data_IF_119124799442
#
_entry.id   IF_119124799442
#
_cell.length_a   1.000
_cell.length_b   1.000
_cell.length_c   1.000
_cell.angle_alpha   90.00
_cell.angle_beta   90.00
_cell.angle_gamma   90.00
#
_symmetry.space_group_name_H-M   'P 1'
#
loop_
_entity.id
_entity.type
_entity.pdbx_description
1 polymer ?
#
# COMPACT_ATOMS: atom_id res chain seq x y z
N UNK A 1 2.46 15.85 26.99
CA UNK A 1 3.23 14.72 26.54
C UNK A 1 2.02 13.57 25.24
N UNK A 2 2.12 14.10 23.94
CA UNK A 2 1.11 13.02 23.29
C UNK A 2 1.35 11.75 23.40
N UNK A 3 0.32 10.85 23.69
CA UNK A 3 0.17 9.50 23.57
C UNK A 3 0.17 8.94 22.52
N UNK A 4 1.03 7.69 22.37
CA UNK A 4 0.44 6.66 21.42
C UNK A 4 -0.63 6.50 20.86
N UNK A 5 -1.26 6.41 21.55
CA UNK A 5 -3.02 6.38 21.44
C UNK A 5 -3.55 7.53 20.90
N UNK A 6 -3.08 8.57 21.07
CA UNK A 6 -3.64 9.99 20.62
C UNK A 6 -2.77 9.69 18.94
N UNK A 7 -2.12 9.49 18.78
CA UNK A 7 -1.29 9.47 17.81
C UNK A 7 -1.86 8.85 16.42
N UNK A 8 -2.36 7.32 17.49
CA UNK A 8 -2.78 6.14 16.34
C UNK A 8 -4.24 7.03 15.75
N UNK A 9 -5.00 7.39 16.81
CA UNK A 9 -6.63 7.68 16.15
C UNK A 9 -6.47 8.88 15.10
N UNK A 10 -5.55 9.61 15.11
CA UNK A 10 -5.42 10.64 14.06
C UNK A 10 -4.65 10.47 12.91
N UNK A 11 -3.53 8.79 12.83
CA UNK A 11 -3.20 8.53 11.39
C UNK A 11 -4.10 6.91 11.36
N UNK A 12 -5.45 6.73 11.93
CA UNK A 12 -5.80 5.44 11.85
C UNK A 12 -6.38 5.24 10.84
N UNK A 13 -7.21 6.10 10.01
CA UNK A 13 -7.67 5.69 8.22
C UNK A 13 -6.61 5.27 7.55
N UNK A 14 -4.89 6.26 7.62
CA UNK A 14 -4.41 5.50 6.55
C UNK A 14 -3.57 3.93 7.36
N UNK A 15 -3.29 3.69 8.47
CA UNK A 15 -3.07 3.00 9.18
C UNK A 15 -3.84 1.73 8.95
N UNK A 16 -5.32 2.13 8.69
CA UNK A 16 -5.96 0.95 7.94
C UNK A 16 -5.93 0.74 6.65
N UNK A 17 -5.34 1.34 6.06
CA UNK A 17 -5.09 1.14 4.42
C UNK A 17 -4.28 0.38 4.68
N UNK A 18 -2.77 0.80 4.92
CA UNK A 18 -1.96 -0.09 5.60
C UNK A 18 -1.72 -1.13 5.82
N UNK A 19 -2.31 -1.13 6.46
CA UNK A 19 -2.90 -2.77 7.17
C UNK A 19 -3.77 -3.85 5.87
N UNK A 20 -4.27 -3.82 4.94
CA UNK A 20 -5.14 -4.11 4.48
C UNK A 20 -4.13 -5.20 3.88
N UNK A 21 -4.54 -6.88 3.55
CA UNK A 21 -3.52 -7.65 3.33
C UNK A 21 -2.85 -7.27 2.16
N UNK A 22 -2.91 -6.63 1.32
CA UNK A 22 -2.68 -6.60 -0.56
C UNK A 22 -2.00 -4.64 -0.38
N UNK A 23 -1.85 -4.24 0.61
CA UNK A 23 -1.59 -2.87 0.36
C UNK A 23 -0.26 -2.60 0.58
N UNK A 24 0.68 -3.34 1.13
CA UNK A 24 2.07 -3.67 1.03
C UNK A 24 2.40 -4.21 -0.69
N UNK A 25 1.97 -5.57 -0.76
CA UNK A 25 1.92 -5.71 -2.72
C UNK A 25 1.73 -4.91 -3.58
N UNK A 26 0.61 -3.84 -3.10
CA UNK A 26 0.73 -2.98 -4.18
C UNK A 26 1.63 -1.51 -4.18
N UNK A 27 1.79 -1.29 -2.83
CA UNK A 27 2.58 -0.40 -2.91
C UNK A 27 4.49 -1.18 -3.51
N UNK A 28 4.65 -1.93 -3.13
CA UNK A 28 5.73 -2.66 -3.69
C UNK A 28 5.88 -2.84 -4.90
N UNK A 29 4.48 -3.03 -5.85
CA UNK A 29 4.51 -3.33 -7.52
C UNK A 29 4.24 -2.09 -8.07
N UNK A 30 3.89 -0.59 -7.34
CA UNK A 30 4.27 0.80 -8.09
C UNK A 30 5.18 1.19 -7.72
N UNK A 31 6.41 1.02 -6.60
CA UNK A 31 7.61 1.55 -6.30
C UNK A 31 8.29 1.29 -7.67
N UNK A 32 7.78 0.23 -8.81
CA UNK A 32 9.15 0.43 -10.35
C UNK A 32 8.39 0.86 -11.35
N UNK A 33 7.03 1.85 -10.83
CA UNK A 33 6.91 2.08 -11.78
C UNK A 33 4.87 2.22 -12.31
N UNK A 34 4.94 3.01 -12.80
CA UNK A 34 2.98 2.66 -13.16
C UNK A 34 2.25 1.32 -14.05
N UNK A 35 0.96 1.29 -13.45
CA UNK A 35 0.48 0.20 -13.68
C UNK A 35 -1.08 0.52 -13.84
N UNK A 36 -1.13 -0.14 -14.81
CA UNK A 36 -3.05 -0.24 -15.15
C UNK A 36 -3.51 -1.04 -14.20
N UNK A 37 -4.71 -1.19 -13.91
CA UNK A 37 -6.07 -1.83 -12.83
C UNK A 37 -5.98 -3.35 -12.89
N UNK A 38 -5.77 -3.84 -13.88
CA UNK A 38 -5.90 -5.09 -14.21
C UNK A 38 -4.61 -5.83 -14.05
N UNK A 39 -3.46 -5.25 -14.44
CA UNK A 39 -1.99 -5.69 -14.36
C UNK A 39 -1.67 -5.84 -13.09
N UNK A 40 -1.52 -4.44 -12.51
CA UNK A 40 -1.24 -3.95 -10.56
C UNK A 40 -2.94 -5.31 -10.00
N UNK A 41 -3.69 -5.66 -10.50
CA UNK A 41 -4.01 -6.54 -9.75
C UNK A 41 -3.58 -7.71 -9.33
N UNK A 42 -3.14 -8.59 -10.36
CA UNK A 42 -2.42 -9.55 -11.02
C UNK A 42 -1.63 -9.66 -10.39
N UNK A 43 -0.64 -8.83 -10.32
CA UNK A 43 0.88 -8.99 -9.86
C UNK A 43 0.42 -8.81 -8.37
N UNK A 44 -0.41 -7.89 -7.29
CA UNK A 44 -0.57 -8.22 -5.98
C UNK A 44 -1.37 -10.06 -5.89
N UNK A 45 -2.15 -10.29 -6.92
CA UNK A 45 -2.37 -12.07 -6.84
C UNK A 45 -1.20 -12.66 -6.65
N UNK A 46 -0.36 -12.13 -7.40
CA UNK A 46 1.09 -13.17 -7.35
C UNK A 46 1.62 -13.15 -5.82
N UNK A 47 1.52 -12.07 -4.76
CA UNK A 47 1.74 -12.66 -3.54
C UNK A 47 0.77 -13.55 -3.06
N UNK A 48 0.31 -13.87 -3.28
CA UNK A 48 -0.30 -14.85 -2.37
C UNK A 48 -2.00 -14.60 -1.94
N UNK A 49 -2.25 -13.52 -2.16
CA UNK A 49 -3.23 -12.54 -1.76
C UNK A 49 -4.16 -12.59 -2.82
N UNK A 50 -5.73 -12.58 -2.02
CA UNK A 50 -6.77 -12.72 -3.37
C UNK A 50 -7.93 -12.00 -3.04
N UNK A 51 -7.67 -10.89 -3.28
CA UNK A 51 -8.77 -9.54 -3.12
C UNK A 51 -9.82 -10.46 -4.57
N UNK A 52 -11.07 -10.04 -4.86
CA UNK A 52 -11.96 -9.98 -5.86
C UNK A 52 -11.66 -8.27 -6.76
N UNK A 53 -11.64 -8.58 -8.06
CA UNK A 53 -11.09 -6.93 -8.41
C UNK A 53 -11.91 -5.65 -8.05
N UNK A 54 -13.43 -5.79 -7.65
CA UNK A 54 -14.19 -4.85 -7.70
C UNK A 54 -13.71 -4.18 -6.05
N UNK A 55 -13.16 -5.52 -5.01
CA UNK A 55 -12.59 -5.31 -4.02
C UNK A 55 -11.45 -4.17 -4.16
N UNK A 56 -10.29 -4.43 -5.18
CA UNK A 56 -9.17 -4.01 -5.44
C UNK A 56 -8.96 -3.21 -5.97
N UNK A 57 -10.21 -2.86 -6.82
CA UNK A 57 -10.49 -1.43 -7.88
C UNK A 57 -10.85 -0.32 -6.24
N UNK A 58 -11.97 -0.59 -5.79
CA UNK A 58 -12.50 -0.06 -4.53
C UNK A 58 -11.31 0.23 -3.82
N UNK A 59 -10.32 -0.96 -3.18
CA UNK A 59 -8.82 -0.52 -2.30
C UNK A 59 -8.03 0.71 -3.14
N UNK A 60 -7.79 0.88 -4.57
CA UNK A 60 -6.78 1.39 -5.36
C UNK A 60 -7.49 2.54 -5.37
N UNK A 61 -8.42 3.10 -5.63
CA UNK A 61 -9.62 4.41 -5.23
C UNK A 61 -9.03 5.17 -3.90
N UNK A 62 -9.20 4.23 -2.61
CA UNK A 62 -9.27 4.67 -1.32
C UNK A 62 -7.55 5.01 -1.22
N UNK A 63 -6.85 4.57 -1.78
CA UNK A 63 -5.79 4.96 -2.31
C UNK A 63 -5.58 6.28 -2.65
N UNK A 64 -5.87 6.21 -3.67
CA UNK A 64 -6.14 7.64 -4.14
C UNK A 64 -6.78 8.90 -3.46
N UNK A 65 -7.90 8.74 -3.11
CA UNK A 65 -8.46 9.75 -1.90
C UNK A 65 -7.40 9.80 -1.09
N UNK A 66 -6.92 9.30 -0.41
CA UNK A 66 -5.61 9.00 0.55
C UNK A 66 -4.59 10.01 0.13
N UNK A 67 -4.78 10.53 -1.36
CA UNK A 67 -3.38 11.07 -1.63
C UNK A 67 -2.20 10.28 -1.47
N UNK A 68 -1.91 8.26 -1.74
CA UNK A 68 -1.14 7.67 -2.13
C UNK A 68 -0.97 7.66 -3.31
N UNK A 69 -1.82 7.06 -4.37
CA UNK A 69 -1.79 7.19 -5.60
C UNK A 69 -2.48 8.31 -6.34
N UNK A 70 -1.88 8.19 -7.51
CA UNK A 70 -2.91 9.15 -8.52
C UNK A 70 -3.19 8.19 -9.41
N UNK A 71 -4.52 8.62 -10.38
CA UNK A 71 -5.18 7.42 -11.20
C UNK A 71 -4.95 8.98 -12.38
N UNK A 72 -4.54 7.96 -13.63
CA UNK A 72 -5.11 9.20 -14.98
C UNK A 72 -4.99 8.33 -15.70
N UNK A 73 -5.98 8.23 -17.13
CA UNK A 73 -5.98 7.59 -18.24
C UNK A 73 -5.72 5.87 -17.64
N UNK A 74 -6.49 5.58 -16.80
CA UNK A 74 -6.41 4.22 -16.39
C UNK A 74 -4.90 3.69 -15.84
N UNK A 75 -3.79 4.68 -15.41
CA UNK A 75 -2.62 4.37 -15.06
C UNK A 75 -2.47 4.83 -13.47
N UNK A 76 -2.00 3.91 -12.70
CA UNK A 76 -1.89 4.09 -11.51
C UNK A 76 -0.42 4.36 -10.99
N UNK A 77 -0.50 5.12 -10.33
CA UNK A 77 1.12 5.66 -10.09
C UNK A 77 1.02 5.93 -8.77
N UNK A 78 2.41 5.73 -7.90
CA UNK A 78 2.59 6.27 -6.71
C UNK A 78 2.88 8.06 -6.17
N UNK A 79 2.26 8.85 -5.64
CA UNK A 79 2.90 10.03 -5.07
C UNK A 79 3.66 10.17 -4.43
N UNK A 80 4.22 11.27 -3.86
CA UNK A 80 5.72 11.52 -3.42
C UNK A 80 5.21 10.98 -1.72
N UNK A 81 4.26 11.18 -1.38
CA UNK A 81 3.74 10.52 -0.07
C UNK A 81 3.21 9.14 -0.32
N UNK A 82 3.00 8.19 -1.65
CA UNK A 82 2.73 7.35 -1.65
C UNK A 82 4.41 6.24 -1.74
N UNK A 83 5.15 6.66 -2.22
CA UNK A 83 6.66 6.77 -2.56
C UNK A 83 7.75 6.18 -1.14
N UNK A 84 7.25 7.45 -0.23
CA UNK A 84 7.69 7.46 1.57
C UNK A 84 7.13 6.24 2.16
N UNK A 85 5.39 5.68 1.67
CA UNK A 85 5.15 4.94 2.35
C UNK A 85 5.61 3.74 1.42
N UNK A 86 5.86 3.03 0.41
CA UNK A 86 6.36 2.19 -0.22
C UNK A 86 7.83 2.07 0.41
N UNK A 87 8.95 2.88 0.71
CA UNK A 87 10.17 2.70 1.62
C UNK A 87 9.92 2.78 3.05
N UNK A 88 8.94 2.58 3.67
CA UNK A 88 8.67 2.32 4.63
C UNK A 88 7.90 0.74 5.28
N UNK A 89 7.59 0.19 3.71
CA UNK A 89 7.20 -0.87 3.73
C UNK A 89 8.16 -2.10 3.13
N UNK A 90 9.37 -1.57 2.89
CA UNK A 90 10.79 -2.64 2.46
C UNK A 90 11.40 -2.17 4.14
N UNK A 91 11.62 -1.37 4.84
CA UNK A 91 12.66 -1.29 5.82
C UNK A 91 11.34 -1.83 7.02
N UNK A 92 10.18 -2.05 6.81
CA UNK A 92 9.45 -3.02 7.66
C UNK A 92 10.23 -4.40 7.50
N UNK A 93 10.01 -4.74 5.81
CA UNK A 93 10.34 -6.02 5.21
C UNK A 93 11.29 -6.14 6.20
N UNK A 94 12.38 -5.47 6.07
CA UNK A 94 13.96 -5.72 6.43
C UNK A 94 14.12 -5.89 7.81
N UNK A 95 13.31 -5.43 8.75
CA UNK A 95 13.23 -5.99 10.07
C UNK A 95 12.72 -7.16 10.72
N UNK A 96 11.57 -7.19 9.39
CA UNK A 96 10.81 -8.86 10.45
C UNK A 96 11.98 -9.64 9.51
N UNK A 97 12.36 -9.84 8.52
CA UNK A 97 13.60 -10.62 8.28
C UNK A 97 14.79 -10.77 9.13
N UNK A 98 14.90 -9.74 9.81
CA UNK A 98 16.12 -10.05 10.62
C UNK A 98 16.11 -10.68 11.81
N UNK A 99 14.61 -10.13 12.32
CA UNK A 99 14.01 -11.17 13.67
C UNK A 99 13.40 -12.56 13.30
N UNK A 100 13.26 -13.03 11.81
CA UNK A 100 12.86 -14.02 11.53
C UNK A 100 14.84 -15.02 11.60
N UNK A 101 15.68 -14.27 11.08
CA UNK A 101 17.02 -14.79 10.91
C UNK A 101 17.98 -15.03 12.43
N UNK A 102 17.69 -14.08 13.86
CA UNK A 102 17.37 -14.71 15.24
C UNK A 102 16.97 -15.81 15.72
#
# INVERSE_FOLDING_TARGET
METDLVRYRRTAHLLNLFTMKWAIPTLLTLRHGSAGFYPLFVNVQAFGVRPTYPKFREFVERLATAGIVKIQENTIELTDKGMKLAEMAVDLISKIEKLQAE
#
